data_IF_792177031408
#
_entry.id   IF_792177031408
#
_cell.length_a   1.000
_cell.length_b   1.000
_cell.length_c   1.000
_cell.angle_alpha   90.00
_cell.angle_beta   90.00
_cell.angle_gamma   90.00
#
_symmetry.space_group_name_H-M   'P 1'
#
loop_
_entity.id
_entity.type
_entity.pdbx_description
1 polymer ?
#
# COMPACT_ATOMS: atom_id res chain seq x y z
N UNK A 1 -45.32 -11.22 -10.78
CA UNK A 1 -45.16 -10.46 -9.78
C UNK A 1 -44.91 -10.60 -8.46
N UNK A 2 -43.41 -10.53 -8.15
CA UNK A 2 -42.60 -10.53 -6.82
C UNK A 2 -41.82 -10.11 -6.62
N UNK A 3 -41.16 -8.76 -6.43
CA UNK A 3 -40.40 -7.89 -5.96
C UNK A 3 -39.80 -8.84 -5.08
N UNK A 4 -38.32 -9.55 -5.26
CA UNK A 4 -37.05 -9.77 -3.97
C UNK A 4 -36.77 -8.28 -4.11
N UNK A 5 -36.68 -7.83 -2.36
CA UNK A 5 -36.49 -7.00 -1.47
C UNK A 5 -34.66 -6.95 -1.51
N UNK A 6 -33.78 -6.18 -1.70
CA UNK A 6 -32.09 -6.48 -1.82
C UNK A 6 -31.50 -6.69 -0.48
N UNK A 7 -31.29 -7.50 0.01
CA UNK A 7 -30.93 -8.44 1.66
C UNK A 7 -29.28 -7.16 0.97
N UNK A 8 -29.27 -6.05 1.45
CA UNK A 8 -27.92 -5.78 2.15
C UNK A 8 -27.18 -6.42 3.02
N UNK A 9 -26.14 -7.26 3.11
CA UNK A 9 -25.17 -8.37 3.82
C UNK A 9 -24.56 -7.12 4.21
N UNK A 10 -24.78 -6.45 4.98
CA UNK A 10 -23.85 -5.42 5.74
C UNK A 10 -22.66 -6.50 6.52
N UNK A 11 -21.32 -6.49 5.90
CA UNK A 11 -20.44 -7.39 6.23
C UNK A 11 -20.30 -6.50 7.81
N UNK A 12 -20.35 -7.16 8.83
CA UNK A 12 -19.79 -6.34 9.85
C UNK A 12 -18.33 -6.90 10.26
N UNK A 13 -17.81 -5.89 10.39
CA UNK A 13 -16.55 -5.26 11.00
C UNK A 13 -16.20 -6.59 11.93
N UNK A 14 -15.12 -7.44 11.16
CA UNK A 14 -14.56 -8.65 12.22
C UNK A 14 -14.43 -8.70 13.37
N UNK A 15 -15.95 -8.73 14.32
CA UNK A 15 -15.68 -8.89 15.97
C UNK A 15 -15.23 -9.84 16.36
N UNK A 16 -13.81 -9.59 17.23
CA UNK A 16 -12.99 -10.73 17.30
C UNK A 16 -13.78 -11.72 18.62
N UNK A 17 -14.81 -12.08 18.78
CA UNK A 17 -15.49 -13.06 19.17
C UNK A 17 -15.29 -14.78 18.72
N UNK A 18 -14.37 -14.52 17.06
CA UNK A 18 -13.84 -15.65 17.07
C UNK A 18 -12.55 -16.24 17.54
N UNK A 19 -11.79 -15.12 18.19
CA UNK A 19 -10.25 -15.24 18.20
C UNK A 19 -10.06 -15.68 19.54
N UNK A 20 -11.13 -15.46 20.88
CA UNK A 20 -10.95 -15.79 21.90
C UNK A 20 -10.27 -17.51 21.98
N UNK A 21 -10.73 -18.56 21.30
CA UNK A 21 -10.63 -19.86 21.55
C UNK A 21 -9.47 -20.09 20.89
N UNK A 22 -9.06 -19.74 19.84
CA UNK A 22 -7.71 -19.80 19.15
C UNK A 22 -6.36 -18.95 20.27
N UNK A 23 -6.33 -18.04 20.51
CA UNK A 23 -5.36 -17.39 21.33
C UNK A 23 -5.40 -16.95 22.83
N UNK A 24 -4.10 -16.84 23.34
CA UNK A 24 -3.79 -16.93 24.26
C UNK A 24 -4.49 -15.33 25.41
N UNK A 25 -4.62 -14.42 24.44
CA UNK A 25 -5.11 -13.32 24.90
C UNK A 25 -6.56 -13.46 24.55
N UNK A 26 -7.93 -12.31 25.27
CA UNK A 26 -9.20 -12.44 24.99
C UNK A 26 -9.60 -11.12 24.24
N UNK A 27 -8.59 -10.25 24.06
CA UNK A 27 -8.91 -9.15 23.08
C UNK A 27 -7.45 -8.94 22.76
N UNK A 28 -7.68 -7.69 21.96
CA UNK A 28 -6.64 -6.92 20.91
C UNK A 28 -6.50 -5.74 21.41
N UNK A 29 -5.41 -4.69 21.20
CA UNK A 29 -5.51 -3.66 22.04
C UNK A 29 -6.10 -2.45 21.52
N UNK A 30 -6.14 -2.30 20.25
CA UNK A 30 -7.00 -1.08 19.82
C UNK A 30 -8.54 -1.47 19.72
N UNK A 31 -8.88 -2.84 20.06
CA UNK A 31 -10.53 -3.29 19.65
C UNK A 31 -11.16 -2.85 20.98
N UNK A 32 -10.55 -2.18 22.21
CA UNK A 32 -11.02 -2.18 23.52
C UNK A 32 -11.59 -0.84 23.21
N UNK A 33 -12.99 -0.81 23.88
CA UNK A 33 -13.69 0.57 24.11
C UNK A 33 -14.83 1.07 25.40
N UNK A 34 -15.50 2.06 25.89
CA UNK A 34 -16.07 2.00 26.63
C UNK A 34 -17.42 0.86 26.65
N UNK A 35 -17.34 0.03 25.92
CA UNK A 35 -18.08 -1.11 25.72
C UNK A 35 -17.69 -2.06 26.77
N UNK A 36 -16.42 -2.23 26.90
CA UNK A 36 -15.93 -3.34 27.45
C UNK A 36 -15.30 -2.91 29.05
N UNK A 37 -16.21 -2.04 29.58
CA UNK A 37 -16.00 -1.11 30.86
C UNK A 37 -16.40 -2.35 31.77
N UNK A 38 -15.63 -2.56 32.95
CA UNK A 38 -15.53 -3.32 33.93
C UNK A 38 -14.93 -4.82 33.88
N UNK A 39 -15.13 -4.97 32.16
CA UNK A 39 -14.82 -6.87 31.92
C UNK A 39 -13.12 -6.86 32.11
N UNK A 40 -12.68 -8.37 32.77
CA UNK A 40 -11.27 -8.42 32.59
C UNK A 40 -10.94 -8.90 31.26
N UNK A 41 -9.73 -8.02 31.29
CA UNK A 41 -9.24 -8.99 29.74
C UNK A 41 -7.87 -9.50 30.08
N UNK A 42 -7.45 -10.26 28.77
CA UNK A 42 -6.05 -10.15 28.89
C UNK A 42 -5.48 -10.13 27.17
N UNK A 43 -4.23 -8.97 27.38
CA UNK A 43 -3.84 -8.53 26.31
C UNK A 43 -1.94 -9.31 26.39
N UNK A 44 -2.01 -9.43 24.88
CA UNK A 44 -0.43 -9.58 24.57
C UNK A 44 -0.25 -8.39 23.48
N UNK A 45 0.90 -7.96 23.68
CA UNK A 45 1.48 -6.54 22.79
C UNK A 45 2.99 -6.38 23.18
N UNK A 46 3.33 -5.61 22.54
CA UNK A 46 5.19 -4.84 22.90
C UNK A 46 4.99 -3.47 23.25
N UNK A 47 5.26 -3.52 24.70
CA UNK A 47 5.80 -2.05 25.28
C UNK A 47 5.92 -1.09 24.72
N UNK A 48 5.40 -0.29 24.22
CA UNK A 48 5.45 0.94 23.30
C UNK A 48 6.08 2.04 24.01
N UNK A 49 5.66 2.68 25.39
CA UNK A 49 6.36 3.62 26.00
C UNK A 49 6.11 3.24 27.54
N UNK A 50 6.78 3.42 28.32
CA UNK A 50 7.00 3.62 29.69
C UNK A 50 6.51 4.73 30.06
N UNK A 51 6.37 5.40 31.27
CA UNK A 51 5.81 6.39 31.65
C UNK A 51 5.71 6.75 33.02
N UNK A 52 6.59 7.26 33.78
CA UNK A 52 6.74 7.79 35.35
C UNK A 52 6.26 6.23 35.91
N UNK A 53 6.82 5.06 35.75
CA UNK A 53 6.39 3.84 36.87
C UNK A 53 4.65 4.36 36.83
N UNK A 54 3.76 4.77 35.93
CA UNK A 54 2.54 4.25 36.76
C UNK A 54 1.83 3.64 35.34
N UNK A 55 2.39 4.33 33.82
CA UNK A 55 1.82 3.95 32.90
C UNK A 55 2.90 2.93 31.83
N UNK A 56 2.40 1.76 30.96
CA UNK A 56 2.74 1.22 30.29
C UNK A 56 1.62 1.29 28.70
N UNK A 57 1.65 1.39 27.46
CA UNK A 57 2.04 1.45 26.52
C UNK A 57 1.63 0.78 25.85
N UNK A 58 0.58 -0.25 25.65
CA UNK A 58 0.59 -1.68 25.29
C UNK A 58 0.02 -1.65 23.50
N UNK A 59 1.04 -2.22 22.61
CA UNK A 59 0.78 -1.90 20.84
C UNK A 59 0.53 -3.56 20.76
N UNK A 60 -0.43 -3.83 19.93
CA UNK A 60 -0.54 -4.92 19.18
C UNK A 60 -1.21 -4.19 17.45
N UNK A 61 -1.27 -5.13 16.74
CA UNK A 61 -1.40 -5.18 15.39
C UNK A 61 -2.57 -3.87 14.74
N UNK A 62 -3.77 -4.19 16.00
CA UNK A 62 -4.63 -3.46 16.11
C UNK A 62 -4.53 -1.91 16.69
N UNK A 63 -3.54 -1.81 17.28
CA UNK A 63 -3.61 -0.18 18.07
C UNK A 63 -2.92 -0.29 19.19
N UNK A 64 -3.15 0.67 19.85
CA UNK A 64 -2.68 1.65 21.26
C UNK A 64 -3.70 1.29 22.52
N UNK A 65 -3.20 0.54 23.42
CA UNK A 65 -3.93 0.76 24.73
C UNK A 65 -2.79 1.23 25.91
N UNK A 66 -3.56 1.80 26.97
CA UNK A 66 -2.91 2.37 28.30
C UNK A 66 -3.14 1.39 29.46
N UNK A 67 -2.00 0.70 30.05
CA UNK A 67 -2.33 0.16 30.85
C UNK A 67 -1.52 0.66 31.77
N UNK A 68 -2.49 0.71 33.34
CA UNK A 68 -2.38 1.08 34.22
C UNK A 68 -1.30 0.37 35.53
N UNK A 69 -0.25 0.55 35.97
CA UNK A 69 0.28 0.05 37.05
C UNK A 69 -0.26 0.17 38.34
N UNK A 70 -0.34 -1.06 39.04
CA UNK A 70 -1.03 -0.40 40.46
C UNK A 70 0.08 0.19 41.19
N UNK A 71 -0.58 0.94 42.31
CA UNK A 71 0.57 1.78 43.34
C UNK A 71 0.56 1.30 45.03
N UNK A 72 -0.39 0.10 44.96
CA UNK A 72 -0.37 -0.28 46.48
C UNK A 72 0.67 -1.34 46.49
N UNK A 73 1.10 -0.76 48.16
CA UNK A 73 2.03 -1.81 48.94
C UNK A 73 2.00 -3.07 48.55
N UNK A 74 0.56 -3.68 48.11
CA UNK A 74 -0.23 -5.06 48.23
C UNK A 74 0.91 -5.96 46.85
N UNK A 75 0.83 -4.59 45.89
CA UNK A 75 1.27 -4.96 44.74
C UNK A 75 2.37 -4.68 44.05
N UNK A 76 3.36 -4.56 45.27
CA UNK A 76 4.74 -3.96 45.03
C UNK A 76 5.66 -4.92 43.88
N UNK A 77 5.59 -6.40 44.14
CA UNK A 77 6.02 -7.46 43.17
C UNK A 77 5.78 -6.71 41.56
N UNK A 78 4.44 -6.79 41.69
CA UNK A 78 3.99 -6.47 40.07
C UNK A 78 4.34 -5.12 39.41
N UNK A 79 4.41 -4.42 40.28
CA UNK A 79 5.00 -3.01 40.38
C UNK A 79 6.51 -2.97 39.88
N UNK A 80 7.20 -4.08 41.09
CA UNK A 80 8.32 -3.81 40.49
C UNK A 80 8.53 -4.72 38.94
N UNK A 81 8.39 -5.89 38.76
CA UNK A 81 8.14 -6.22 37.81
C UNK A 81 8.10 -5.27 36.22
N UNK A 82 6.79 -4.52 36.22
CA UNK A 82 6.74 -3.27 35.16
C UNK A 82 7.98 -2.60 34.90
N UNK A 83 8.20 -2.57 36.04
CA UNK A 83 10.00 -1.04 36.27
C UNK A 83 10.82 -1.80 35.69
N UNK A 84 10.97 -3.00 35.60
CA UNK A 84 11.66 -3.70 35.02
C UNK A 84 11.80 -4.19 33.50
N UNK A 85 11.16 -3.51 33.20
CA UNK A 85 10.73 -3.72 31.46
C UNK A 85 11.44 -2.52 30.80
N UNK A 86 11.80 -3.03 29.15
CA UNK A 86 12.20 -2.17 28.78
C UNK A 86 11.45 -2.24 27.27
N UNK A 87 11.51 -1.07 26.64
CA UNK A 87 10.63 -0.59 24.88
C UNK A 87 10.61 -1.79 24.26
N UNK A 88 9.78 -2.21 23.65
CA UNK A 88 9.60 -3.47 22.38
C UNK A 88 10.09 -5.08 23.37
N UNK A 89 9.95 -5.00 24.97
CA UNK A 89 9.52 -6.34 25.25
C UNK A 89 7.97 -6.67 24.90
N UNK A 90 8.08 -7.99 24.73
CA UNK A 90 6.81 -8.70 24.49
C UNK A 90 6.29 -8.78 26.15
N UNK A 91 4.86 -8.35 26.09
CA UNK A 91 4.31 -8.99 27.35
C UNK A 91 3.12 -9.27 27.19
N UNK A 92 2.15 -10.34 28.28
CA UNK A 92 0.64 -10.80 28.57
C UNK A 92 0.51 -9.96 29.75
N UNK A 93 -0.74 -9.09 29.50
CA UNK A 93 -1.27 -8.28 30.57
C UNK A 93 -2.58 -8.59 30.94
N UNK A 94 -3.19 -9.09 32.69
CA UNK A 94 -4.17 -9.27 32.65
C UNK A 94 -4.76 -8.48 33.32
N UNK A 95 -5.91 -7.44 33.45
CA UNK A 95 -6.42 -6.80 34.09
C UNK A 95 -8.02 -6.56 33.80
N UNK A 96 -8.47 -5.01 33.77
CA UNK A 96 -9.73 -4.78 33.97
C UNK A 96 -10.13 -3.50 33.36
N UNK A 97 -10.99 -3.07 32.51
CA UNK A 97 -11.24 -2.15 31.79
C UNK A 97 -11.93 -1.19 32.71
N UNK A 98 -10.83 0.03 32.86
CA UNK A 98 -12.15 1.75 33.25
C UNK A 98 -11.84 2.28 32.73
N UNK A 99 -12.32 3.54 32.35
CA UNK A 99 -12.72 5.03 32.49
C UNK A 99 -11.56 5.70 32.82
N UNK A 100 -10.59 6.61 31.62
CA UNK A 100 -9.53 7.36 32.33
C UNK A 100 -10.51 8.54 33.42
N UNK A 101 -9.09 9.02 34.12
CA UNK A 101 -10.06 9.88 34.86
C UNK A 101 -10.24 11.36 33.88
N UNK A 102 -11.65 12.16 34.58
CA UNK A 102 -11.87 13.13 34.22
C UNK A 102 -10.64 14.14 33.51
N UNK A 103 -10.73 14.55 32.66
CA UNK A 103 -9.65 15.41 31.76
C UNK A 103 -8.41 14.71 31.65
N UNK A 104 -8.27 13.20 31.58
CA UNK A 104 -7.51 12.60 31.28
C UNK A 104 -7.52 12.03 29.81
N UNK A 105 -8.72 11.96 29.61
CA UNK A 105 -8.89 11.36 27.61
C UNK A 105 -7.67 11.58 26.64
N UNK A 106 -7.52 10.86 26.00
CA UNK A 106 -6.48 11.05 24.81
C UNK A 106 -6.86 11.19 23.38
N UNK A 107 -7.62 12.59 22.78
CA UNK A 107 -7.80 12.01 21.63
C UNK A 107 -7.38 11.39 20.62
N UNK A 108 -5.87 11.22 20.80
CA UNK A 108 -4.83 11.17 19.69
C UNK A 108 -5.19 9.29 19.63
N UNK A 109 -5.82 8.76 20.62
CA UNK A 109 -5.56 7.23 20.57
C UNK A 109 -6.98 7.04 20.98
N UNK A 110 -7.42 6.04 19.90
CA UNK A 110 -8.98 5.13 19.29
C UNK A 110 -9.22 4.94 20.72
N UNK A 111 -8.31 4.23 21.93
CA UNK A 111 -8.44 3.41 22.74
C UNK A 111 -8.34 4.97 24.14
N UNK A 112 -8.88 5.90 23.58
CA UNK A 112 -8.14 6.97 24.95
C UNK A 112 -8.98 7.55 26.15
N UNK A 113 -9.97 6.74 25.70
CA UNK A 113 -11.41 6.73 26.94
C UNK A 113 -10.79 6.08 28.20
N UNK A 114 -9.81 5.18 27.97
CA UNK A 114 -10.40 4.00 28.74
C UNK A 114 -8.73 3.57 29.15
N UNK A 115 -8.77 2.88 30.11
CA UNK A 115 -7.50 1.95 30.25
C UNK A 115 -7.76 0.85 30.85
N UNK A 116 -6.49 0.05 30.80
CA UNK A 116 -6.57 -1.49 31.43
C UNK A 116 -5.61 -1.29 32.94
N UNK A 117 -6.42 -1.66 34.09
CA UNK A 117 -6.22 -1.83 35.35
C UNK A 117 -5.08 -3.48 35.58
N UNK A 118 -3.71 -2.80 35.36
CA UNK A 118 -2.96 -4.56 35.77
C UNK A 118 -3.38 -5.20 36.90
N UNK A 119 -3.57 -6.58 36.69
CA UNK A 119 -3.83 -7.37 37.90
C UNK A 119 -2.95 -8.65 37.96
N UNK A 120 -2.44 -8.66 36.36
CA UNK A 120 -1.07 -9.95 36.51
C UNK A 120 -0.55 -9.29 35.21
N UNK A 121 1.38 -9.72 35.41
CA UNK A 121 1.96 -9.40 34.09
C UNK A 121 3.16 -10.70 33.67
N UNK A 122 3.31 -11.26 32.64
CA UNK A 122 4.07 -11.94 31.88
C UNK A 122 4.75 -11.31 31.18
N UNK A 123 6.11 -11.46 31.44
CA UNK A 123 7.06 -10.67 30.44
C UNK A 123 7.78 -12.30 29.68
N UNK A 124 6.84 -12.55 28.18
CA UNK A 124 7.17 -13.27 27.38
C UNK A 124 8.31 -13.13 26.42
N UNK A 125 9.12 -12.03 26.11
CA UNK A 125 10.41 -11.87 25.33
C UNK A 125 10.60 -10.54 26.42
N UNK A 126 11.93 -10.14 26.79
CA UNK A 126 12.56 -8.96 26.96
C UNK A 126 14.01 -8.38 25.89
N UNK A 127 13.38 -7.25 25.35
CA UNK A 127 13.76 -6.61 24.22
C UNK A 127 15.59 -5.80 24.98
N UNK A 128 16.36 -6.28 24.14
CA UNK A 128 17.63 -5.71 23.92
C UNK A 128 17.59 -4.38 23.38
N UNK A 129 19.01 -3.84 23.18
CA UNK A 129 18.92 -2.08 22.70
C UNK A 129 18.70 -3.00 21.19
N UNK A 130 17.72 -1.60 20.28
CA UNK A 130 17.21 -2.04 19.19
C UNK A 130 17.96 -0.89 18.43
N UNK A 131 18.47 -1.53 17.02
CA UNK A 131 19.33 -0.40 16.25
C UNK A 131 18.66 0.93 16.15
N UNK A 132 17.45 0.86 15.87
CA UNK A 132 17.23 2.39 15.45
C UNK A 132 15.43 2.10 16.71
N UNK A 133 14.77 3.40 16.51
CA UNK A 133 12.93 3.11 17.61
C UNK A 133 12.17 2.90 16.87
N UNK A 134 11.14 1.98 16.96
CA UNK A 134 9.81 2.10 16.42
C UNK A 134 8.83 3.44 16.39
N UNK A 135 9.33 4.10 15.99
CA UNK A 135 8.21 5.67 15.92
C UNK A 135 8.01 6.08 14.79
N UNK A 136 6.77 6.22 14.25
CA UNK A 136 6.27 6.87 12.96
C UNK A 136 7.20 8.16 12.63
N UNK A 137 7.19 9.02 13.65
CA UNK A 137 7.83 10.52 13.64
C UNK A 137 9.40 10.44 13.59
N UNK A 138 9.98 9.49 13.71
CA UNK A 138 11.48 9.28 13.74
C UNK A 138 12.01 9.03 12.29
N UNK A 139 12.83 9.61 12.05
CA UNK A 139 13.12 9.45 10.51
C UNK A 139 14.32 8.20 10.20
N UNK A 140 13.96 7.70 9.76
CA UNK A 140 15.71 6.58 9.11
C UNK A 140 15.57 6.45 8.12
N UNK A 141 17.03 6.11 8.01
CA UNK A 141 17.33 5.79 6.64
C UNK A 141 17.20 4.29 5.74
N UNK A 142 16.52 4.86 4.47
CA UNK A 142 16.58 3.68 3.93
C UNK A 142 17.36 2.70 3.98
N UNK A 143 18.78 2.12 4.26
CA UNK A 143 19.45 1.21 3.97
C UNK A 143 19.56 0.59 5.38
N UNK A 144 18.93 1.30 6.73
CA UNK A 144 18.90 1.02 7.75
C UNK A 144 17.64 -0.04 7.95
N UNK A 145 16.25 0.37 7.12
CA UNK A 145 14.83 -0.11 7.36
C UNK A 145 15.22 -1.29 6.10
N UNK A 146 15.99 -1.40 5.59
CA UNK A 146 16.32 -2.44 4.78
C UNK A 146 16.57 -3.38 5.47
N UNK A 147 17.96 -3.58 6.16
CA UNK A 147 18.96 -4.61 7.02
C UNK A 147 18.00 -5.05 8.22
N UNK A 148 17.00 -4.12 8.64
CA UNK A 148 16.32 -4.44 9.25
C UNK A 148 14.76 -4.61 9.98
N UNK A 149 14.21 -4.63 8.20
CA UNK A 149 13.04 -4.80 7.61
C UNK A 149 12.13 -5.25 8.75
N UNK A 150 12.83 -6.29 9.31
CA UNK A 150 11.26 -6.86 10.24
C UNK A 150 10.73 -6.12 11.64
N UNK A 151 12.10 -5.18 11.97
CA UNK A 151 11.81 -3.75 12.70
C UNK A 151 10.83 -2.61 12.11
N UNK A 152 11.16 -2.33 10.73
CA UNK A 152 10.59 -1.61 9.95
C UNK A 152 9.41 -2.02 10.05
N UNK A 153 8.32 -3.37 9.78
CA UNK A 153 7.46 -3.82 9.44
C UNK A 153 6.53 -3.64 10.90
N UNK A 154 7.13 -3.02 11.74
CA UNK A 154 6.28 -2.58 13.13
C UNK A 154 5.82 -1.86 13.47
N UNK A 155 6.39 -0.41 12.00
CA UNK A 155 5.80 1.00 12.34
C UNK A 155 4.57 0.86 11.84
N UNK A 156 3.43 1.50 12.06
CA UNK A 156 2.15 2.39 11.71
C UNK A 156 1.81 1.87 10.40
N UNK A 157 2.13 2.53 9.62
CA UNK A 157 2.74 2.97 7.83
C UNK A 157 2.81 1.85 7.42
N UNK A 158 3.98 0.73 8.01
CA UNK A 158 3.86 -0.25 7.08
C UNK A 158 3.02 -1.08 7.49
N UNK A 159 2.07 -1.09 8.79
CA UNK A 159 1.40 -2.40 9.35
C UNK A 159 0.14 -1.87 8.13
N UNK A 160 -0.09 -0.87 7.79
CA UNK A 160 -1.41 -0.49 7.20
C UNK A 160 -1.11 -0.42 6.02
N UNK A 161 0.08 -0.51 5.35
CA UNK A 161 0.08 -1.07 3.85
C UNK A 161 0.13 -2.51 3.54
N UNK A 162 0.23 -3.33 4.63
CA UNK A 162 0.40 -4.54 4.73
C UNK A 162 -0.95 -4.86 4.35
N UNK A 163 -1.89 -4.43 5.39
CA UNK A 163 -3.36 -5.00 5.54
C UNK A 163 -4.14 -4.34 4.74
N UNK A 164 -3.73 -3.05 3.85
CA UNK A 164 -4.12 -2.37 2.80
C UNK A 164 -4.19 -3.64 1.27
N UNK A 165 -3.38 -3.52 1.32
CA UNK A 165 -2.88 -4.69 0.48
C UNK A 165 -3.84 -5.88 0.24
N UNK A 166 -3.69 -6.80 1.67
CA UNK A 166 -4.50 -7.49 1.93
C UNK A 166 -5.69 -7.73 1.59
N UNK A 167 -6.23 -6.62 2.03
CA UNK A 167 -7.45 -6.24 1.87
C UNK A 167 -8.10 -6.05 0.62
N UNK A 168 -7.23 -4.98 0.11
CA UNK A 168 -7.26 -4.81 -1.52
C UNK A 168 -7.77 -6.26 -2.37
N UNK A 169 -6.67 -7.19 -2.35
CA UNK A 169 -6.45 -8.60 -3.38
C UNK A 169 -7.88 -9.60 -2.65
N UNK A 170 -8.42 -9.44 -1.62
CA UNK A 170 -9.35 -9.73 -1.17
C UNK A 170 -10.77 -9.36 -1.79
N UNK A 171 -10.90 -7.91 -1.60
CA UNK A 171 -12.12 -7.13 -2.36
C UNK A 171 -11.92 -7.60 -4.41
N UNK A 172 -10.47 -7.24 -5.04
CA UNK A 172 -10.90 -7.63 -6.02
C UNK A 172 -10.67 -9.52 -6.37
N UNK A 173 -10.45 -10.43 -5.57
CA UNK A 173 -10.83 -11.65 -5.96
C UNK A 173 -12.57 -12.03 -5.53
N UNK A 174 -13.24 -11.04 -4.66
CA UNK A 174 -14.60 -11.14 -4.67
C UNK A 174 -15.22 -10.76 -5.89
N UNK A 175 -14.69 -9.17 -6.55
CA UNK A 175 -15.08 -8.83 -7.60
C UNK A 175 -15.12 -9.78 -8.66
N UNK A 176 -14.05 -10.57 -9.25
CA UNK A 176 -13.48 -11.07 -9.93
C UNK A 176 -14.27 -12.43 -9.86
N UNK A 177 -14.33 -12.76 -8.98
CA UNK A 177 -15.41 -14.42 -9.09
C UNK A 177 -15.98 -14.50 -8.25
N UNK A 178 -16.93 -14.07 -7.73
CA UNK A 178 -18.17 -13.64 -6.83
C UNK A 178 -19.26 -12.49 -7.88
N UNK A 179 -18.60 -12.05 -8.09
CA UNK A 179 -19.86 -10.69 -9.21
C UNK A 179 -19.50 -11.20 -10.59
N UNK A 180 -18.28 -11.97 -10.64
CA UNK A 180 -18.04 -11.75 -12.56
C UNK A 180 -18.10 -13.06 -12.53
N UNK A 181 -18.03 -13.94 -12.20
CA UNK A 181 -17.77 -15.75 -12.59
C UNK A 181 -16.67 -16.10 -13.07
N UNK A 182 -15.56 -15.10 -12.95
CA UNK A 182 -14.04 -15.43 -12.64
C UNK A 182 -13.40 -16.49 -12.44
N UNK A 183 -12.15 -17.66 -12.91
CA UNK A 183 -11.59 -17.84 -12.25
C UNK A 183 -10.26 -18.13 -11.95
N UNK A 184 -10.27 -18.39 -10.97
CA UNK A 184 -8.42 -18.13 -10.26
C UNK A 184 -8.08 -19.12 -10.38
N UNK A 185 -6.74 -19.32 -11.80
CA UNK A 185 -6.18 -20.01 -11.57
C UNK A 185 -4.70 -19.93 -11.33
N UNK A 186 -4.09 -20.80 -10.83
CA UNK A 186 -2.18 -20.37 -10.69
C UNK A 186 -1.88 -21.41 -11.83
N UNK A 187 -0.39 -20.51 -12.23
CA UNK A 187 0.09 -21.01 -13.54
C UNK A 187 1.29 -21.47 -12.89
N UNK A 188 1.92 -22.23 -13.73
CA UNK A 188 3.46 -22.66 -13.37
C UNK A 188 4.55 -21.74 -13.54
N UNK A 189 5.03 -21.01 -12.11
CA UNK A 189 6.13 -20.49 -11.78
C UNK A 189 7.71 -20.73 -12.69
N UNK A 190 7.88 -22.02 -12.81
CA UNK A 190 8.75 -22.99 -13.22
C UNK A 190 8.45 -23.23 -14.89
N UNK A 191 8.74 -22.97 -16.06
CA UNK A 191 8.94 -23.32 -17.25
C UNK A 191 9.90 -22.76 -18.21
N UNK A 192 9.43 -23.28 -19.60
CA UNK A 192 10.12 -22.52 -20.55
C UNK A 192 10.38 -21.41 -21.07
N UNK A 193 11.40 -20.86 -21.20
CA UNK A 193 11.74 -19.37 -21.69
C UNK A 193 9.97 -19.09 -22.69
N UNK A 194 9.95 -17.94 -22.46
CA UNK A 194 8.67 -17.31 -22.90
C UNK A 194 9.69 -16.48 -24.69
N UNK A 195 8.67 -16.66 -25.90
CA UNK A 195 9.38 -15.87 -26.77
C UNK A 195 8.70 -14.63 -26.40
N UNK A 196 10.22 -13.69 -26.89
CA UNK A 196 9.88 -12.42 -26.87
C UNK A 196 9.82 -11.68 -25.69
N UNK A 197 9.81 -9.96 -25.33
CA UNK A 197 9.47 -9.65 -23.82
C UNK A 197 10.61 -8.95 -23.21
N UNK A 198 10.72 -9.27 -21.89
CA UNK A 198 11.91 -8.78 -21.23
C UNK A 198 12.78 -9.91 -21.00
N UNK A 199 13.58 -9.55 -20.41
CA UNK A 199 14.68 -10.41 -20.22
C UNK A 199 14.67 -11.33 -18.74
N UNK A 200 14.62 -12.57 -19.25
CA UNK A 200 13.80 -13.32 -17.79
C UNK A 200 15.10 -14.44 -17.09
N UNK A 201 14.55 -14.75 -16.00
CA UNK A 201 15.64 -15.06 -14.95
C UNK A 201 15.54 -16.54 -15.12
N UNK A 202 16.76 -17.17 -15.43
CA UNK A 202 16.96 -18.47 -15.51
C UNK A 202 17.52 -19.20 -14.22
N UNK A 203 16.73 -20.57 -14.52
CA UNK A 203 17.13 -21.56 -12.58
C UNK A 203 17.33 -22.82 -13.46
N UNK A 204 18.71 -23.39 -12.87
CA UNK A 204 19.32 -24.43 -12.99
C UNK A 204 18.32 -25.66 -12.59
N UNK A 205 17.92 -26.35 -13.70
CA UNK A 205 17.09 -27.66 -13.32
C UNK A 205 18.42 -28.83 -12.80
N UNK A 206 17.93 -29.65 -12.15
CA UNK A 206 18.31 -31.05 -11.73
C UNK A 206 19.14 -32.21 -12.55
N UNK A 207 19.13 -31.86 -14.34
CA UNK A 207 19.36 -32.33 -15.05
C UNK A 207 20.67 -30.95 -15.78
N UNK A 208 21.82 -31.89 -15.91
CA UNK A 208 23.07 -31.03 -16.29
C UNK A 208 22.34 -30.28 -18.02
N UNK A 209 22.45 -29.19 -17.81
CA UNK A 209 22.23 -28.79 -19.09
C UNK A 209 21.17 -28.27 -19.44
N UNK A 210 20.25 -28.51 -18.87
CA UNK A 210 18.47 -27.84 -18.32
C UNK A 210 18.67 -26.65 -17.96
N UNK A 211 17.81 -25.85 -18.16
CA UNK A 211 17.11 -25.13 -17.12
C UNK A 211 15.50 -24.32 -17.59
N UNK A 212 14.98 -24.12 -16.28
CA UNK A 212 13.61 -22.98 -16.26
C UNK A 212 14.21 -21.88 -16.22
N UNK A 213 13.07 -20.94 -16.87
CA UNK A 213 12.68 -19.84 -16.74
C UNK A 213 11.66 -19.42 -15.76
N UNK A 214 11.72 -18.50 -14.99
CA UNK A 214 10.74 -17.80 -14.37
C UNK A 214 9.91 -16.57 -15.39
N UNK A 215 8.92 -16.78 -15.33
CA UNK A 215 7.86 -15.85 -16.09
C UNK A 215 7.54 -14.40 -16.02
N UNK A 216 7.80 -14.18 -17.31
CA UNK A 216 7.17 -12.48 -16.82
C UNK A 216 5.93 -12.06 -17.01
N UNK A 217 5.03 -13.53 -17.43
CA UNK A 217 3.62 -13.39 -17.14
C UNK A 217 2.81 -13.68 -17.19
N UNK A 218 1.78 -14.84 -17.26
CA UNK A 218 1.29 -16.00 -17.36
C UNK A 218 0.86 -15.78 -18.91
N UNK A 219 1.03 -15.40 -19.69
CA UNK A 219 0.41 -14.94 -20.96
C UNK A 219 0.51 -16.16 -21.68
N UNK A 220 0.65 -17.14 -21.77
CA UNK A 220 1.01 -19.01 -22.57
C UNK A 220 0.04 -19.43 -22.15
N UNK A 221 -0.04 -19.23 -20.90
CA UNK A 221 -1.09 -20.37 -20.30
C UNK A 221 -2.86 -19.71 -19.75
N UNK A 222 -2.86 -18.40 -19.50
CA UNK A 222 -4.51 -18.11 -19.86
C UNK A 222 -5.16 -17.70 -21.38
N UNK A 223 -3.46 -17.78 -22.55
CA UNK A 223 -4.31 -17.77 -23.73
C UNK A 223 -5.05 -19.75 -24.13
N UNK A 224 -4.14 -20.14 -24.08
CA UNK A 224 -3.94 -21.97 -23.52
C UNK A 224 -5.57 -22.36 -22.37
N UNK A 225 -5.90 -21.64 -21.53
CA UNK A 225 -7.23 -21.85 -20.84
C UNK A 225 -8.21 -21.04 -21.63
N UNK A 226 -7.61 -20.02 -22.54
CA UNK A 226 -9.19 -19.50 -23.40
C UNK A 226 -9.77 -20.35 -24.47
N UNK A 227 -8.28 -21.56 -24.73
CA UNK A 227 -8.40 -22.55 -25.84
C UNK A 227 -9.40 -23.25 -25.56
N UNK A 228 -8.81 -24.11 -24.02
CA UNK A 228 -9.24 -24.97 -23.40
C UNK A 228 -10.97 -24.72 -23.02
N UNK A 229 -11.67 -23.54 -23.17
CA UNK A 229 -13.06 -23.31 -22.77
C UNK A 229 -13.21 -22.81 -21.86
N UNK A 230 -11.90 -21.99 -20.61
CA UNK A 230 -12.34 -21.35 -19.27
C UNK A 230 -12.24 -19.39 -20.08
N UNK A 231 -13.37 -19.58 -20.30
CA UNK A 231 -13.77 -17.93 -21.21
C UNK A 231 -13.88 -16.95 -20.29
N UNK A 232 -13.31 -17.47 -18.63
CA UNK A 232 -12.84 -15.74 -17.43
C UNK A 232 -11.91 -16.47 -16.42
N UNK A 233 -10.71 -15.57 -17.29
CA UNK A 233 -9.49 -16.30 -15.94
C UNK A 233 -9.01 -15.11 -15.12
N UNK A 234 -8.49 -14.79 -14.05
CA UNK A 234 -7.88 -14.29 -13.44
C UNK A 234 -6.36 -14.91 -12.80
N UNK A 235 -5.52 -14.32 -12.59
CA UNK A 235 -4.74 -14.68 -11.34
C UNK A 235 -4.11 -13.44 -10.77
N UNK A 236 -3.72 -13.52 -9.37
CA UNK A 236 -2.94 -12.47 -8.80
C UNK A 236 -1.25 -13.25 -8.86
N UNK A 237 -0.95 -12.64 -10.22
CA UNK A 237 0.37 -13.49 -10.54
C UNK A 237 2.10 -13.05 -9.97
N UNK A 238 2.54 -13.72 -9.60
CA UNK A 238 4.20 -13.40 -9.50
C UNK A 238 4.60 -13.40 -10.96
N UNK A 239 5.47 -12.22 -10.86
CA UNK A 239 6.00 -11.68 -12.36
C UNK A 239 7.49 -11.52 -12.03
N UNK A 240 8.32 -11.74 -12.89
CA UNK A 240 9.47 -11.55 -13.34
C UNK A 240 9.98 -11.09 -14.11
N UNK A 241 11.03 -9.98 -14.14
CA UNK A 241 11.80 -9.32 -15.04
C UNK A 241 12.93 -8.63 -14.73
N UNK A 242 14.05 -9.50 -15.41
CA UNK A 242 15.71 -8.70 -15.27
C UNK A 242 15.97 -7.84 -16.09
N UNK A 243 15.20 -6.73 -15.90
CA UNK A 243 15.04 -5.20 -16.35
C UNK A 243 16.05 -4.12 -15.97
N UNK A 244 16.96 -4.50 -14.92
CA UNK A 244 17.79 -3.88 -13.43
C UNK A 244 16.79 -3.06 -12.97
N UNK A 245 16.86 -2.77 -11.72
CA UNK A 245 16.31 -1.94 -10.44
C UNK A 245 16.35 -0.67 -11.37
N UNK A 246 14.98 0.06 -11.18
CA UNK A 246 14.86 1.32 -11.03
C UNK A 246 13.79 2.14 -9.87
N UNK A 247 13.81 2.88 -9.66
CA UNK A 247 12.95 3.79 -8.81
C UNK A 247 11.63 3.25 -8.44
N UNK A 248 11.05 3.04 -9.66
CA UNK A 248 9.28 2.86 -9.74
C UNK A 248 9.42 1.32 -9.92
N UNK A 249 10.09 0.21 -10.47
CA UNK A 249 10.47 -1.12 -10.78
C UNK A 249 11.30 -2.19 -10.01
N UNK A 250 10.31 -3.30 -10.08
CA UNK A 250 10.97 -4.18 -8.65
C UNK A 250 11.81 -5.74 -10.24
N UNK A 251 12.29 -6.06 -9.61
CA UNK A 251 12.54 -7.10 -11.13
C UNK A 251 12.03 -8.58 -10.58
N UNK A 252 10.77 -8.60 -9.31
CA UNK A 252 9.78 -9.58 -8.43
C UNK A 252 8.91 -8.39 -8.46
N UNK A 253 7.60 -8.98 -9.07
CA UNK A 253 6.23 -7.64 -8.66
C UNK A 253 5.03 -8.53 -8.97
N UNK A 254 3.68 -8.04 -8.43
CA UNK A 254 2.76 -8.95 -8.87
C UNK A 254 1.32 -8.61 -9.72
N UNK A 255 1.12 -8.77 -10.56
CA UNK A 255 -0.24 -8.38 -11.45
C UNK A 255 -1.71 -8.98 -11.05
N UNK A 256 -2.55 -8.03 -11.17
CA UNK A 256 -4.28 -8.55 -11.28
C UNK A 256 -3.93 -9.04 -12.97
N UNK A 257 -3.67 -10.43 -13.16
CA UNK A 257 -3.65 -10.86 -14.85
C UNK A 257 -5.00 -11.04 -14.95
N UNK A 258 -6.07 -10.88 -15.99
CA UNK A 258 -7.04 -11.36 -16.39
C UNK A 258 -7.01 -11.65 -18.12
N UNK A 259 -7.66 -12.39 -18.15
CA UNK A 259 -8.23 -12.76 -19.34
C UNK A 259 -9.39 -13.51 -19.92
N UNK A 260 -10.26 -12.94 -20.85
CA UNK A 260 -11.39 -12.91 -21.04
C UNK A 260 -11.87 -13.28 -22.88
N UNK A 261 -12.56 -13.95 -23.11
CA UNK A 261 -13.45 -14.48 -24.16
C UNK A 261 -14.55 -13.68 -24.39
N UNK A 262 -14.77 -13.38 -25.42
CA UNK A 262 -16.26 -13.19 -26.26
C UNK A 262 -16.13 -11.47 -25.32
N UNK A 263 -15.37 -10.58 -25.54
CA UNK A 263 -15.56 -9.44 -25.02
C UNK A 263 -14.77 -8.48 -25.48
N UNK A 264 -15.16 -7.12 -25.29
CA UNK A 264 -14.34 -5.67 -26.49
C UNK A 264 -13.67 -5.20 -25.90
N UNK A 265 -12.63 -4.03 -26.17
CA UNK A 265 -12.21 -3.37 -25.90
C UNK A 265 -13.49 -2.38 -24.40
N UNK A 266 -14.56 -1.83 -24.91
CA UNK A 266 -15.34 -1.39 -23.77
C UNK A 266 -15.29 -2.13 -22.44
N UNK A 267 -16.16 -3.27 -23.04
CA UNK A 267 -16.27 -4.60 -21.85
C UNK A 267 -15.14 -5.03 -21.13
N UNK A 268 -13.96 -5.09 -21.31
CA UNK A 268 -12.61 -4.75 -20.54
C UNK A 268 -12.64 -3.59 -19.66
N UNK A 269 -12.42 -2.28 -20.21
CA UNK A 269 -12.71 -1.19 -19.62
C UNK A 269 -13.63 -1.08 -18.56
N UNK A 270 -14.94 -0.94 -18.83
CA UNK A 270 -15.88 -1.09 -17.56
C UNK A 270 -15.66 -2.13 -16.78
N UNK A 271 -15.27 -3.31 -17.24
CA UNK A 271 -14.44 -4.49 -16.32
C UNK A 271 -13.60 -3.88 -15.01
N UNK A 272 -12.45 -3.20 -15.66
CA UNK A 272 -11.32 -2.92 -14.77
C UNK A 272 -11.81 -1.79 -13.64
N UNK A 273 -12.74 -0.49 -14.42
CA UNK A 273 -13.00 0.76 -14.15
C UNK A 273 -14.16 0.09 -12.18
N UNK A 274 -15.16 -1.01 -12.88
CA UNK A 274 -16.02 -1.58 -11.63
C UNK A 274 -15.34 -2.22 -10.85
N UNK A 275 -14.06 -3.35 -11.41
CA UNK A 275 -13.03 -3.78 -10.58
C UNK A 275 -12.21 -2.37 -9.30
N UNK A 276 -11.71 -1.30 -9.55
CA UNK A 276 -11.14 -0.67 -8.97
C UNK A 276 -12.50 0.59 -7.76
N UNK A 277 -13.27 0.40 -8.62
CA UNK A 277 -14.43 1.27 -7.71
C UNK A 277 -15.12 0.38 -6.57
N UNK A 278 -15.10 -0.95 -6.97
CA UNK A 278 -15.33 -1.90 -5.85
C UNK A 278 -14.63 -2.55 -4.96
N UNK A 279 -12.89 -2.48 -5.33
CA UNK A 279 -11.70 -2.43 -4.22
C UNK A 279 -11.22 -1.46 -3.91
N UNK A 280 -11.68 -0.03 -4.22
CA UNK A 280 -10.99 1.08 -3.92
C UNK A 280 -11.13 0.96 -2.02
N UNK A 281 -9.80 1.88 -1.28
CA UNK A 281 -10.02 1.43 -0.19
C UNK A 281 -10.71 3.26 0.42
N UNK A 282 -11.83 2.99 1.49
CA UNK A 282 -12.47 3.93 1.72
C UNK A 282 -12.27 5.54 2.65
N UNK A 283 -10.89 4.91 2.82
CA UNK A 283 -10.46 5.75 3.56
C UNK A 283 -9.26 6.67 2.54
N UNK A 284 -9.72 6.47 1.63
CA UNK A 284 -8.47 7.00 0.13
C UNK A 284 -9.39 8.17 -0.91
N UNK A 285 -10.84 8.41 -0.35
CA UNK A 285 -11.80 8.74 -0.76
C UNK A 285 -12.44 7.67 -1.86
N UNK A 286 -13.35 8.52 -3.29
CA UNK A 286 -13.96 7.93 -4.42
C UNK A 286 -13.20 7.97 -5.74
N UNK A 287 -13.84 7.08 -6.12
CA UNK A 287 -13.35 6.98 -7.67
C UNK A 287 -14.02 7.41 -8.60
N UNK A 288 -14.36 8.63 -9.42
CA UNK A 288 -15.24 8.53 -10.35
C UNK A 288 -15.20 7.84 -11.67
N UNK A 289 -16.12 7.23 -12.04
CA UNK A 289 -16.49 6.31 -13.21
C UNK A 289 -17.66 6.86 -14.30
N UNK A 290 -17.16 7.35 -15.44
CA UNK A 290 -16.11 6.13 -16.60
C UNK A 290 -14.72 7.47 -16.32
N UNK A 291 -13.93 6.60 -16.32
CA UNK A 291 -12.38 7.17 -16.28
C UNK A 291 -12.45 7.78 -18.03
N UNK A 292 -11.82 9.29 -17.83
CA UNK A 292 -11.37 10.14 -18.93
C UNK A 292 -10.75 9.56 -19.79
N UNK A 293 -11.23 9.47 -21.34
CA UNK A 293 -9.68 8.37 -22.55
C UNK A 293 -9.48 9.69 -23.24
N UNK A 294 -8.15 9.25 -23.64
CA UNK A 294 -7.18 10.80 -24.48
C UNK A 294 -6.62 9.43 -25.61
N UNK A 295 -6.85 9.85 -26.65
CA UNK A 295 -6.45 9.46 -27.87
C UNK A 295 -4.58 9.48 -27.83
N UNK A 296 -3.97 8.69 -28.30
CA UNK A 296 -2.22 8.74 -28.08
C UNK A 296 -1.73 10.72 -28.61
N UNK A 297 -2.77 10.94 -29.67
CA UNK A 297 -2.39 12.62 -30.29
C UNK A 297 -2.92 13.48 -29.20
N UNK A 298 -4.20 13.19 -28.91
CA UNK A 298 -4.18 14.13 -27.54
C UNK A 298 -3.18 14.09 -26.62
N UNK A 299 -2.76 13.07 -26.11
CA UNK A 299 -2.31 13.07 -24.83
C UNK A 299 -0.90 13.67 -25.59
N UNK A 300 0.10 12.86 -26.19
CA UNK A 300 1.11 13.41 -26.79
C UNK A 300 1.47 15.61 -27.24
N UNK A 301 0.14 15.78 -27.38
CA UNK A 301 -0.35 16.89 -28.45
C UNK A 301 -0.23 18.23 -26.42
N UNK A 302 -1.08 17.63 -25.83
CA UNK A 302 -1.28 18.27 -24.52
C UNK A 302 0.00 18.40 -23.33
N UNK A 303 0.11 17.12 -23.71
CA UNK A 303 0.99 17.01 -22.66
C UNK A 303 2.84 16.38 -22.55
N UNK A 304 2.91 16.27 -24.19
CA UNK A 304 4.41 15.68 -24.65
C UNK A 304 4.72 13.91 -24.03
N UNK A 305 3.81 13.23 -23.66
CA UNK A 305 3.82 11.49 -22.83
C UNK A 305 2.42 10.99 -23.26
N UNK A 306 2.48 9.84 -23.63
CA UNK A 306 1.27 9.10 -23.56
C UNK A 306 0.84 8.17 -22.26
N UNK A 307 1.49 8.98 -21.62
CA UNK A 307 0.97 8.74 -19.80
C UNK A 307 1.07 9.52 -19.39
N UNK A 308 -0.01 10.86 -19.60
CA UNK A 308 -0.06 12.04 -18.73
C UNK A 308 -0.54 11.96 -17.41
N UNK A 309 -0.20 12.79 -16.42
CA UNK A 309 -0.73 12.49 -14.89
C UNK A 309 -1.43 13.93 -15.33
N UNK A 310 -2.75 13.63 -15.78
CA UNK A 310 -4.04 14.65 -15.77
C UNK A 310 -4.27 15.63 -14.30
N UNK A 311 -4.31 15.49 -13.46
CA UNK A 311 -3.63 16.10 -11.94
C UNK A 311 -3.50 17.58 -12.12
N UNK A 312 -2.05 17.60 -12.95
CA UNK A 312 -1.43 18.84 -13.13
C UNK A 312 -2.23 19.17 -14.83
N UNK A 313 -2.95 20.45 -14.65
CA UNK A 313 -3.35 21.42 -15.49
C UNK A 313 -2.60 22.37 -16.50
N UNK A 314 -1.65 22.07 -16.60
CA UNK A 314 -0.51 22.37 -17.19
C UNK A 314 -0.50 21.83 -18.01
N UNK A 315 -0.57 22.25 -19.82
CA UNK A 315 -1.03 21.47 -20.96
C UNK A 315 0.02 22.45 -22.03
N UNK A 316 0.93 21.46 -22.79
CA UNK A 316 1.58 22.20 -23.77
C UNK A 316 0.74 22.93 -24.53
N UNK A 317 1.21 23.79 -25.00
CA UNK A 317 0.28 24.52 -25.98
C UNK A 317 1.80 25.29 -27.11
N UNK A 318 1.00 24.78 -28.48
CA UNK A 318 1.70 25.56 -29.75
C UNK A 318 1.49 26.87 -30.32
N UNK A 319 2.74 27.33 -30.12
CA UNK A 319 3.06 28.93 -30.20
C UNK A 319 3.79 29.28 -31.39
N UNK A 320 3.80 28.23 -32.08
CA UNK A 320 4.90 28.61 -33.54
C UNK A 320 4.33 29.14 -34.74
N UNK A 321 3.00 29.48 -34.30
CA UNK A 321 2.39 30.91 -35.36
C UNK A 321 3.11 31.93 -35.13
N UNK A 322 3.52 32.32 -33.64
CA UNK A 322 4.44 33.37 -32.81
C UNK A 322 5.16 33.91 -33.05
N UNK A 323 6.23 33.11 -33.85
CA UNK A 323 7.48 33.30 -33.49
C UNK A 323 8.12 32.63 -35.60
N UNK A 324 7.19 32.81 -36.52
CA UNK A 324 7.01 32.59 -37.78
C UNK A 324 7.49 33.52 -38.22
N UNK A 325 7.60 35.16 -37.73
CA UNK A 325 8.60 35.95 -37.87
C UNK A 325 9.93 36.47 -36.96
N UNK A 326 10.38 35.70 -36.15
CA UNK A 326 11.22 35.29 -35.73
C UNK A 326 12.65 35.87 -36.21
N UNK A 327 13.19 36.62 -35.61
CA UNK A 327 15.02 36.75 -35.62
C UNK A 327 15.72 35.83 -35.36
N UNK A 328 15.25 34.55 -34.08
CA UNK A 328 15.94 34.35 -33.14
C UNK A 328 16.48 32.73 -34.59
N UNK A 329 17.46 32.83 -34.66
CA UNK A 329 17.83 31.37 -35.66
C UNK A 329 17.94 30.43 -34.98
N UNK A 330 17.87 30.04 -33.33
CA UNK A 330 17.46 28.63 -33.37
C UNK A 330 16.13 28.47 -33.22
N UNK A 331 14.97 29.51 -33.21
CA UNK A 331 13.46 29.07 -33.28
C UNK A 331 13.62 28.98 -34.76
N UNK A 332 14.09 30.16 -35.48
CA UNK A 332 13.79 30.27 -37.01
C UNK A 332 13.93 28.76 -37.83
N UNK A 333 15.07 27.87 -37.11
CA UNK A 333 15.53 26.92 -37.48
C UNK A 333 14.61 25.55 -37.50
N UNK A 334 14.11 25.94 -36.57
CA UNK A 334 12.86 24.62 -35.38
C UNK A 334 12.19 24.49 -36.75
N UNK A 335 11.45 25.91 -36.72
CA UNK A 335 9.91 25.67 -37.36
C UNK A 335 10.31 25.62 -38.88
N UNK A 336 11.14 25.38 -39.06
CA UNK A 336 11.38 25.04 -40.91
C UNK A 336 11.75 23.82 -41.33
N UNK A 337 12.17 23.02 -39.58
CA UNK A 337 12.06 21.66 -39.87
C UNK A 337 10.52 21.01 -40.08
N UNK A 338 10.76 19.64 -41.07
CA UNK A 338 9.10 18.95 -41.22
C UNK A 338 9.15 18.51 -39.78
N UNK A 339 7.64 18.78 -39.24
CA UNK A 339 7.30 18.77 -38.04
C UNK A 339 7.64 19.68 -36.89
N UNK A 340 8.61 20.62 -37.23
CA UNK A 340 8.77 21.70 -36.48
C UNK A 340 8.15 22.59 -36.04
N UNK A 341 7.93 22.44 -34.30
CA UNK A 341 7.16 23.52 -33.64
C UNK A 341 8.04 24.26 -32.43
N UNK A 342 7.31 25.15 -31.91
CA UNK A 342 7.58 25.72 -30.89
C UNK A 342 6.46 25.97 -29.45
N UNK A 343 7.07 25.06 -28.28
CA UNK A 343 5.49 24.31 -27.83
C UNK A 343 5.59 25.40 -26.27
N UNK A 344 5.25 25.78 -25.55
CA UNK A 344 5.00 26.45 -24.39
C UNK A 344 4.48 25.80 -23.38
N UNK A 345 4.80 25.63 -22.16
CA UNK A 345 4.03 25.34 -20.63
C UNK A 345 4.44 27.10 -20.00
N UNK A 346 2.83 26.92 -19.37
CA UNK A 346 2.48 27.82 -18.42
C UNK A 346 2.42 27.21 -17.07
N UNK A 347 3.30 28.21 -16.60
CA UNK A 347 3.30 27.60 -14.90
C UNK A 347 2.46 28.48 -14.22
N UNK A 348 1.05 28.59 -13.72
CA UNK A 348 0.12 29.83 -13.23
C UNK A 348 1.32 30.30 -11.90
N UNK A 349 1.12 31.36 -11.81
CA UNK A 349 2.21 32.36 -10.85
C UNK A 349 3.51 31.68 -10.61
N UNK A 350 4.01 30.57 -11.50
CA UNK A 350 5.47 30.74 -11.35
C UNK A 350 6.66 31.97 -11.14
N UNK A 351 6.28 33.13 -11.34
CA UNK A 351 7.28 34.25 -11.12
C UNK A 351 6.90 34.49 -9.71
N UNK A 352 6.20 33.74 -8.90
CA UNK A 352 6.29 33.90 -7.62
C UNK A 352 6.64 32.83 -6.77
N UNK A 353 6.70 31.42 -7.59
CA UNK A 353 7.15 30.11 -6.67
C UNK A 353 8.22 29.82 -7.42
N UNK A 354 8.95 30.02 -8.57
CA UNK A 354 10.44 29.75 -9.48
C UNK A 354 11.20 30.79 -9.33
N UNK A 355 12.24 30.71 -8.50
CA UNK A 355 13.40 31.19 -8.58
C UNK A 355 14.39 31.16 -9.71
N UNK A 356 15.27 32.19 -10.11
CA UNK A 356 16.29 31.59 -11.18
C UNK A 356 17.37 30.64 -11.21
N UNK A 357 17.27 30.17 -9.74
CA UNK A 357 17.92 29.20 -9.50
C UNK A 357 17.38 27.80 -9.97
N UNK A 358 16.17 27.70 -9.43
CA UNK A 358 15.26 26.78 -9.77
C UNK A 358 15.43 26.11 -11.29
N UNK A 359 14.89 27.46 -12.46
CA UNK A 359 15.10 27.51 -13.64
C UNK A 359 16.71 27.08 -14.32
N UNK A 360 17.48 27.06 -13.36
CA UNK A 360 18.82 26.32 -13.80
C UNK A 360 18.66 25.07 -13.80
N UNK A 361 18.17 24.20 -12.45
CA UNK A 361 18.12 23.09 -12.45
C UNK A 361 17.56 22.44 -13.66
N UNK A 362 16.07 23.23 -13.85
CA UNK A 362 15.56 22.49 -14.97
C UNK A 362 16.31 22.57 -16.39
N UNK A 363 16.93 23.28 -16.39
CA UNK A 363 17.99 23.43 -17.99
C UNK A 363 19.10 22.24 -17.65
N UNK A 364 19.19 22.29 -16.57
CA UNK A 364 20.38 21.12 -16.31
C UNK A 364 20.34 19.87 -16.58
N UNK A 365 18.41 19.48 -15.70
CA UNK A 365 17.93 18.23 -16.24
C UNK A 365 17.99 18.05 -17.72
N UNK A 366 17.28 18.95 -18.12
CA UNK A 366 16.87 19.01 -19.68
C UNK A 366 17.77 18.52 -20.24
N UNK A 367 19.57 19.29 -19.95
CA UNK A 367 20.95 18.69 -20.68
C UNK A 367 21.26 17.41 -20.62
N UNK A 368 21.22 17.01 -19.25
CA UNK A 368 21.50 15.33 -18.75
C UNK A 368 20.72 14.31 -18.88
N UNK A 369 19.27 14.51 -18.82
CA UNK A 369 18.80 13.70 -19.28
C UNK A 369 17.81 13.26 -20.64
N UNK A 370 17.48 14.66 -21.16
CA UNK A 370 17.23 14.34 -22.55
C UNK A 370 18.17 14.68 -23.62
N UNK A 371 19.33 15.03 -23.54
CA UNK A 371 20.55 15.84 -24.04
C UNK A 371 19.93 16.63 -25.78
N UNK A 372 19.25 17.77 -24.69
CA UNK A 372 19.21 18.88 -25.46
C UNK A 372 19.72 19.76 -25.03
#
# INVERSE_FOLDING_TARGET
MAVAKGNSVCFSVFTAHGLSSLSIRSHTCGELSSSHLGQEVTLCGWVQYLRQDLFVILRDFSGLVQVLIPQDESQRELKNAFSGLSVESVIKVKGRVRLRPEGQKNANMSTGEIEVCAESLDVLNTCHKLPFEIKDFVKKSEALRMQYRYLDLRSSQMQYNLRLRSRLVMKMREYLCNLHGFVDVETPTLFKRTPGGAKEFVVPSGEPGMFYSLPQSPQQFKQLLMVAGLDRYFQMARCYRDEGSKSDRQPEFTQVDIEMSFVDASGIMALIEGLLQYSWPEDKGTISTPFPCLTFEEAMKNYGVDKPDTRFGMKLVDVSEMFQHTQIEFIKDAIVQPGGCVQAICVPDGAKHLKAKDIEVLKQAARTQFNH
#
